data_IF_680373595798
#
_entry.id   IF_680373595798
#
_cell.length_a   1.000
_cell.length_b   1.000
_cell.length_c   1.000
_cell.angle_alpha   90.00
_cell.angle_beta   90.00
_cell.angle_gamma   90.00
#
_symmetry.space_group_name_H-M   'P 1'
#
loop_
_entity.id
_entity.type
_entity.pdbx_description
1 polymer ?
#
# COMPACT_ATOMS: atom_id res chain seq x y z
N UNK A 1 15.10 38.92 18.30
CA UNK A 1 16.29 38.28 17.47
C UNK A 1 15.54 37.31 16.64
N UNK A 2 15.68 37.61 15.24
CA UNK A 2 15.00 36.83 13.80
C UNK A 2 15.54 35.53 14.05
N UNK A 3 15.35 34.32 14.20
CA UNK A 3 15.63 32.78 13.72
C UNK A 3 15.91 32.87 12.26
N UNK A 4 16.91 32.55 11.87
CA UNK A 4 16.99 32.48 10.42
C UNK A 4 16.52 30.39 10.39
N UNK A 5 15.56 29.59 9.69
CA UNK A 5 15.09 28.61 9.39
C UNK A 5 16.26 28.60 8.69
N UNK A 6 17.06 27.67 8.74
CA UNK A 6 17.66 26.53 7.85
C UNK A 6 16.56 25.90 6.94
N UNK A 7 15.90 25.69 5.46
CA UNK A 7 15.02 25.48 5.12
C UNK A 7 16.01 24.14 4.23
N UNK A 8 17.19 23.92 4.65
CA UNK A 8 17.52 22.87 4.07
C UNK A 8 17.65 21.65 5.23
N UNK A 9 16.37 21.04 5.25
CA UNK A 9 16.03 19.59 6.19
C UNK A 9 16.55 18.67 4.95
N UNK A 10 17.61 18.26 5.32
CA UNK A 10 17.87 17.09 4.49
C UNK A 10 17.46 15.86 5.83
N UNK A 11 16.34 15.82 5.76
CA UNK A 11 15.42 15.23 6.59
C UNK A 11 15.98 13.58 5.88
N UNK A 12 16.68 13.18 6.58
CA UNK A 12 17.28 11.37 7.19
C UNK A 12 16.16 10.58 7.29
N UNK A 13 16.00 9.95 6.20
CA UNK A 13 14.43 9.05 6.69
C UNK A 13 15.38 7.52 7.15
N UNK A 14 15.16 7.24 8.73
CA UNK A 14 15.29 7.03 9.59
C UNK A 14 14.64 5.33 9.57
N UNK A 15 15.79 4.18 9.82
CA UNK A 15 14.93 3.35 10.15
C UNK A 15 13.84 2.82 11.29
N UNK A 16 12.75 2.10 11.10
CA UNK A 16 12.00 1.73 11.99
C UNK A 16 12.01 0.33 12.69
N UNK A 17 12.33 0.85 13.88
CA UNK A 17 12.83 -0.96 14.29
C UNK A 17 11.07 -1.58 14.71
N UNK A 18 11.31 -2.94 13.87
CA UNK A 18 10.06 -3.79 14.10
C UNK A 18 9.84 -3.69 15.26
N UNK A 19 8.25 -3.72 15.47
CA UNK A 19 7.36 -4.13 17.08
C UNK A 19 6.27 -4.36 16.53
N UNK A 20 5.95 -5.61 17.30
CA UNK A 20 4.39 -6.19 16.52
C UNK A 20 3.67 -4.57 17.43
N UNK A 21 2.38 -4.65 16.56
CA UNK A 21 1.30 -4.22 16.68
C UNK A 21 0.66 -3.72 17.16
N UNK A 22 0.49 -3.46 18.86
CA UNK A 22 -0.28 -3.09 19.30
C UNK A 22 -1.96 -2.50 19.05
N UNK A 23 -2.15 -1.34 18.51
CA UNK A 23 -2.77 -0.39 18.14
C UNK A 23 -2.12 1.16 18.63
N UNK A 24 -3.03 1.60 18.03
CA UNK A 24 -2.03 3.09 18.49
C UNK A 24 -3.33 4.26 18.75
N UNK A 25 -2.74 5.57 19.20
CA UNK A 25 -3.96 7.12 19.80
C UNK A 25 -3.86 7.31 18.67
N UNK A 26 -5.02 7.76 17.95
CA UNK A 26 -5.52 8.33 17.10
C UNK A 26 -6.21 9.60 17.84
N UNK A 27 -6.11 10.92 16.64
CA UNK A 27 -7.34 11.74 17.03
C UNK A 27 -8.44 11.59 16.56
N UNK A 28 -9.72 11.04 17.45
CA UNK A 28 -11.69 10.89 17.44
C UNK A 28 -11.81 12.05 16.65
N UNK A 29 -11.80 13.21 17.29
CA UNK A 29 -12.70 14.47 16.83
C UNK A 29 -11.18 15.37 16.83
N UNK A 30 -12.02 16.21 15.95
CA UNK A 30 -11.52 17.82 15.80
C UNK A 30 -12.46 19.08 16.06
N UNK A 31 -12.11 19.87 16.50
CA UNK A 31 -13.21 21.10 17.13
C UNK A 31 -12.57 22.27 17.08
N UNK A 32 -13.28 22.99 15.93
CA UNK A 32 -12.82 24.40 16.00
C UNK A 32 -13.99 25.05 16.54
N UNK A 33 -13.79 25.98 17.76
CA UNK A 33 -14.63 26.71 18.61
C UNK A 33 -14.26 28.13 19.04
N UNK A 34 -14.68 28.59 18.88
CA UNK A 34 -14.26 30.13 19.40
C UNK A 34 -12.42 30.71 18.77
N UNK A 35 -12.39 30.10 17.41
CA UNK A 35 -10.97 29.87 16.86
C UNK A 35 -9.91 29.39 17.14
N UNK A 36 -10.41 28.04 18.22
CA UNK A 36 -9.37 27.56 19.13
C UNK A 36 -9.38 25.94 17.91
N UNK A 37 -8.74 25.27 18.25
CA UNK A 37 -8.44 24.08 17.62
C UNK A 37 -8.31 22.69 18.64
N UNK A 38 -9.07 21.94 19.25
CA UNK A 38 -9.49 21.37 20.23
C UNK A 38 -9.42 19.85 19.45
N UNK A 39 -8.42 18.67 20.27
CA UNK A 39 -8.24 17.32 19.22
C UNK A 39 -8.82 16.76 20.61
N UNK A 40 -9.80 15.33 20.75
CA UNK A 40 -10.16 14.83 21.40
C UNK A 40 -9.52 13.38 20.51
N UNK A 41 -8.38 12.64 21.46
CA UNK A 41 -7.87 11.64 21.17
C UNK A 41 -8.41 9.97 21.66
N UNK A 42 -8.07 8.81 21.25
CA UNK A 42 -8.12 7.51 21.96
C UNK A 42 -7.76 6.34 21.34
N UNK A 43 -7.45 5.70 21.96
CA UNK A 43 -6.67 4.30 21.39
C UNK A 43 -7.40 3.22 21.48
N UNK A 44 -6.89 2.87 19.86
CA UNK A 44 -7.15 1.98 18.99
C UNK A 44 -6.76 0.73 18.80
N UNK A 45 -6.71 -0.33 19.46
CA UNK A 45 -6.72 -1.50 19.71
C UNK A 45 -6.47 -2.07 18.18
N UNK A 46 -5.29 -3.29 17.89
CA UNK A 46 -5.29 -3.57 17.01
C UNK A 46 -6.26 -4.73 17.12
N UNK A 47 -7.63 -5.17 16.14
CA UNK A 47 -8.70 -5.61 16.24
C UNK A 47 -7.66 -7.28 15.46
N UNK A 48 -7.67 -6.78 14.45
CA UNK A 48 -6.73 -7.82 13.55
C UNK A 48 -5.96 -8.94 14.18
N UNK A 49 -5.13 -8.62 14.95
CA UNK A 49 -3.88 -9.18 15.27
C UNK A 49 -3.30 -9.93 14.27
N UNK A 50 -3.05 -9.46 13.15
CA UNK A 50 -2.20 -10.91 11.87
C UNK A 50 -1.30 -10.79 12.09
N UNK A 51 -0.85 -11.79 12.16
CA UNK A 51 0.49 -12.76 12.03
C UNK A 51 0.69 -12.97 10.79
N UNK A 52 2.38 -12.80 10.67
CA UNK A 52 2.84 -12.84 9.10
C UNK A 52 2.86 -14.20 8.99
N UNK A 53 2.62 -15.05 7.68
CA UNK A 53 2.56 -16.66 7.30
C UNK A 53 3.06 -16.44 5.95
N UNK A 54 4.27 -16.97 5.71
CA UNK A 54 4.43 -16.88 4.47
C UNK A 54 4.80 -15.76 4.08
N UNK A 55 5.46 -15.37 2.14
CA UNK A 55 6.11 -14.57 1.65
C UNK A 55 4.83 -13.38 1.92
N UNK A 56 4.88 -12.21 1.78
CA UNK A 56 3.91 -11.25 1.52
C UNK A 56 3.77 -11.37 0.32
N UNK A 57 2.31 -11.12 -0.49
CA UNK A 57 2.13 -11.10 -1.91
C UNK A 57 1.16 -9.73 -2.41
N UNK A 58 1.88 -8.80 -2.39
CA UNK A 58 1.23 -7.02 -2.98
C UNK A 58 0.63 -7.00 -4.06
N UNK A 59 -0.80 -6.89 -4.01
CA UNK A 59 -1.42 -6.69 -5.61
C UNK A 59 -1.52 -5.39 -6.08
N UNK A 60 -0.64 -4.83 -7.03
CA UNK A 60 -1.09 -3.17 -7.23
C UNK A 60 -2.32 -3.71 -8.50
N UNK A 61 -2.71 -2.71 -9.00
CA UNK A 61 -3.65 -2.86 -10.28
C UNK A 61 -3.19 -2.21 -11.54
N UNK A 62 -1.67 -2.17 -11.39
CA UNK A 62 -0.92 -1.76 -12.67
C UNK A 62 -1.16 -3.21 -14.03
N UNK A 63 -0.86 -2.15 -15.18
CA UNK A 63 -0.85 -3.96 -16.31
C UNK A 63 0.00 -4.88 -16.43
N UNK A 64 1.35 -4.66 -15.63
CA UNK A 64 1.92 -5.42 -15.64
C UNK A 64 1.34 -6.58 -14.48
N UNK A 65 0.85 -6.79 -14.32
CA UNK A 65 -0.39 -8.47 -13.66
C UNK A 65 -0.71 -9.03 -14.47
N UNK A 66 -1.48 -8.69 -15.84
CA UNK A 66 -2.53 -9.03 -16.63
C UNK A 66 -1.73 -10.64 -16.88
N UNK A 67 -2.98 -11.02 -16.93
CA UNK A 67 -2.53 -12.40 -17.21
C UNK A 67 -1.71 -13.60 -16.41
N UNK A 68 -1.57 -12.73 -15.05
CA UNK A 68 -0.92 -13.49 -14.22
C UNK A 68 -2.10 -14.12 -13.19
N UNK A 69 -2.33 -15.15 -13.13
CA UNK A 69 -3.24 -16.08 -12.21
C UNK A 69 -2.95 -16.02 -10.56
N UNK A 70 -3.39 -15.07 -10.31
CA UNK A 70 -3.71 -15.04 -8.85
C UNK A 70 -3.70 -16.00 -7.41
N UNK A 71 -4.33 -17.15 -8.31
CA UNK A 71 -5.05 -18.05 -7.49
C UNK A 71 -3.28 -19.03 -7.12
N UNK A 72 -2.36 -18.89 -8.20
CA UNK A 72 -0.96 -19.40 -7.73
C UNK A 72 -0.29 -18.72 -6.22
N UNK A 73 -1.12 -17.55 -6.15
CA UNK A 73 -0.44 -17.68 -4.86
C UNK A 73 -1.35 -18.19 -3.23
N UNK A 74 -2.30 -19.20 -3.08
CA UNK A 74 -3.18 -19.63 -2.48
C UNK A 74 -2.20 -20.30 -1.69
N UNK A 75 -2.00 -20.42 -0.19
CA UNK A 75 -1.14 -21.31 0.36
C UNK A 75 -0.05 -21.12 0.38
N UNK A 76 0.67 -20.18 -0.38
CA UNK A 76 2.30 -19.85 0.53
C UNK A 76 2.46 -19.12 0.82
N UNK A 77 1.68 -17.90 1.05
CA UNK A 77 2.15 -16.75 1.82
C UNK A 77 0.62 -15.76 2.00
N UNK A 78 0.82 -14.60 2.04
CA UNK A 78 -0.19 -13.45 3.29
C UNK A 78 -0.94 -12.61 1.66
N UNK A 79 -1.57 -12.21 1.18
CA UNK A 79 -2.08 -11.52 -0.15
C UNK A 79 -2.90 -10.33 0.49
N UNK A 80 -1.99 -8.73 -0.20
CA UNK A 80 -2.22 -7.42 0.57
C UNK A 80 -3.14 -6.86 -0.64
N UNK A 81 -4.03 -6.63 -1.09
CA UNK A 81 -4.69 -5.91 -2.41
C UNK A 81 -5.31 -4.61 -1.80
N UNK A 82 -5.54 -4.16 -2.89
CA UNK A 82 -5.99 -2.83 -2.98
C UNK A 82 -7.45 -2.05 -3.69
N UNK A 83 -7.94 -1.51 -3.29
CA UNK A 83 -9.39 -1.02 -4.03
C UNK A 83 -10.13 -1.98 -4.75
N UNK A 84 -10.14 -1.61 -6.55
CA UNK A 84 -10.84 -2.71 -7.23
C UNK A 84 -10.52 -4.00 -7.28
N UNK A 85 -9.60 -4.57 -6.50
CA UNK A 85 -8.74 -6.11 -6.81
C UNK A 85 -10.18 -6.84 -6.48
N UNK A 86 -10.66 -6.46 -5.55
CA UNK A 86 -12.07 -7.75 -4.87
C UNK A 86 -12.66 -8.11 -5.80
N UNK A 87 -12.51 -7.40 -6.86
CA UNK A 87 -13.98 -7.75 -8.60
C UNK A 87 -13.96 -8.99 -8.70
N UNK A 88 -12.08 -9.37 -8.76
CA UNK A 88 -11.22 -10.41 -9.61
C UNK A 88 -10.87 -11.51 -8.88
N UNK A 89 -10.46 -11.07 -7.44
CA UNK A 89 -9.26 -11.88 -6.59
C UNK A 89 -9.69 -11.31 -5.15
N UNK A 90 -10.43 -12.06 -4.41
CA UNK A 90 -10.51 -11.50 -2.98
C UNK A 90 -9.29 -11.78 -2.12
N UNK A 91 -8.44 -11.25 -1.72
CA UNK A 91 -7.15 -11.04 -0.64
C UNK A 91 -7.18 -11.25 0.70
N UNK A 92 -6.05 -11.62 1.30
CA UNK A 92 -6.67 -11.71 2.79
C UNK A 92 -7.04 -10.61 3.57
N UNK A 93 -5.98 -9.33 2.94
CA UNK A 93 -6.23 -7.73 3.45
C UNK A 93 -6.40 -7.04 2.31
N UNK A 94 -7.24 -6.11 2.49
CA UNK A 94 -7.64 -5.16 1.15
C UNK A 94 -7.53 -3.79 1.57
N UNK A 95 -7.33 -3.07 0.99
CA UNK A 95 -6.63 -1.52 1.60
C UNK A 95 -7.74 -0.55 0.65
N UNK A 96 -8.32 0.65 1.20
CA UNK A 96 -8.80 1.50 0.57
C UNK A 96 -8.59 3.23 1.30
N UNK A 97 -8.17 4.24 0.41
CA UNK A 97 -8.16 5.34 1.02
C UNK A 97 -8.96 6.31 0.34
N UNK A 98 -10.15 6.47 -0.61
CA UNK A 98 -10.68 7.13 -1.12
C UNK A 98 -12.15 6.67 -1.00
N UNK A 99 -13.33 7.63 -0.32
CA UNK A 99 -14.16 7.74 0.56
C UNK A 99 -15.33 6.97 -0.87
N UNK A 100 -14.70 7.08 -2.22
CA UNK A 100 -16.21 6.66 -3.58
C UNK A 100 -15.93 5.10 -3.54
N UNK A 101 -14.60 4.38 -3.31
CA UNK A 101 -14.22 3.27 -3.56
C UNK A 101 -14.62 2.18 -1.83
N UNK A 102 -14.29 3.10 -1.05
CA UNK A 102 -14.55 2.70 0.20
C UNK A 102 -15.85 2.59 0.41
N UNK A 103 -16.93 3.27 -0.14
CA UNK A 103 -18.60 3.39 -0.40
C UNK A 103 -18.84 1.93 -0.91
N UNK A 104 -18.72 1.60 -2.29
CA UNK A 104 -18.54 0.24 -2.38
C UNK A 104 -18.15 -0.63 -2.18
N UNK A 105 -17.55 -1.06 -1.69
CA UNK A 105 -16.14 -2.12 -1.23
C UNK A 105 -17.16 -2.04 -0.21
N UNK A 106 -17.68 -1.65 0.90
CA UNK A 106 -18.49 -1.39 2.31
C UNK A 106 -20.47 -1.97 1.88
N UNK A 107 -20.70 -1.72 0.43
CA UNK A 107 -22.19 -1.51 -0.11
C UNK A 107 -21.97 -3.23 -0.64
N UNK A 108 -20.91 -3.59 -1.19
CA UNK A 108 -20.78 -4.97 -1.62
C UNK A 108 -20.74 -5.81 -0.71
N UNK A 109 -20.92 -5.38 0.55
CA UNK A 109 -19.98 -6.65 1.34
C UNK A 109 -18.62 -7.24 1.64
N UNK A 110 -17.44 -6.45 1.17
CA UNK A 110 -16.26 -7.30 1.03
C UNK A 110 -15.55 -6.92 2.67
N UNK A 111 -15.81 -6.38 3.18
CA UNK A 111 -15.29 -6.55 4.71
C UNK A 111 -16.14 -7.97 5.05
N UNK A 112 -17.13 -8.68 4.26
CA UNK A 112 -17.40 -9.96 5.39
C UNK A 112 -16.85 -11.19 4.56
N UNK A 113 -15.69 -10.44 3.52
CA UNK A 113 -15.16 -11.98 2.71
C UNK A 113 -13.60 -11.29 3.18
N UNK A 114 -12.86 -10.31 3.65
CA UNK A 114 -11.81 -10.34 3.64
C UNK A 114 -11.77 -8.89 4.66
N UNK A 115 -10.58 -9.20 5.45
CA UNK A 115 -10.26 -7.87 6.34
C UNK A 115 -9.85 -6.63 5.07
N UNK A 116 -10.52 -5.61 5.69
CA UNK A 116 -10.32 -4.29 5.33
C UNK A 116 -9.70 -2.96 5.75
N UNK A 117 -8.92 -2.37 5.83
CA UNK A 117 -8.17 -1.37 5.98
C UNK A 117 -8.24 -0.22 5.24
N UNK A 118 -8.24 0.99 5.97
CA UNK A 118 -8.98 2.72 5.34
C UNK A 118 -8.12 3.34 6.52
N UNK A 119 -8.27 4.77 5.97
CA UNK A 119 -7.73 5.61 6.84
C UNK A 119 -8.73 5.99 8.08
N UNK A 120 -8.49 6.35 9.68
CA UNK A 120 -9.29 7.15 10.66
C UNK A 120 -10.91 7.55 10.11
N UNK A 121 -11.01 8.36 8.89
CA UNK A 121 -11.98 8.97 8.62
C UNK A 121 -12.79 8.21 7.91
N UNK A 122 -12.31 7.37 7.28
CA UNK A 122 -13.17 6.11 6.75
C UNK A 122 -14.03 4.97 7.46
N UNK A 123 -12.94 4.49 8.37
CA UNK A 123 -13.13 3.38 9.62
C UNK A 123 -14.50 3.96 10.67
N UNK A 124 -14.24 5.78 10.52
CA UNK A 124 -15.11 6.57 11.50
C UNK A 124 -16.59 6.89 10.53
N UNK A 125 -16.77 6.49 9.39
CA UNK A 125 -17.79 6.45 8.37
C UNK A 125 -18.36 4.86 8.62
N UNK A 126 -18.00 4.12 8.32
CA UNK A 126 -17.96 2.52 7.89
C UNK A 126 -17.80 1.91 9.57
N UNK A 127 -18.35 2.58 10.87
CA UNK A 127 -17.77 1.93 12.18
C UNK A 127 -18.09 0.29 12.35
N UNK A 128 -17.27 -0.41 13.05
CA UNK A 128 -17.23 -1.73 12.05
C UNK A 128 -17.05 -2.61 11.04
N UNK A 129 -16.99 -1.63 9.71
CA UNK A 129 -16.96 -2.72 8.85
C UNK A 129 -15.57 -2.63 8.51
N UNK A 130 -14.48 -1.47 8.59
CA UNK A 130 -12.98 -0.95 8.35
C UNK A 130 -12.28 -1.22 9.59
N UNK A 131 -11.28 -1.49 9.57
CA UNK A 131 -9.67 -1.73 10.17
C UNK A 131 -8.99 -0.26 9.65
N UNK A 132 -7.92 -0.12 10.95
CA UNK A 132 -7.69 1.08 10.87
C UNK A 132 -6.08 0.59 10.00
N UNK A 133 -5.56 1.41 9.21
CA UNK A 133 -4.60 1.19 8.68
C UNK A 133 -3.38 1.62 9.43
N UNK A 134 -2.66 0.47 9.80
CA UNK A 134 -1.59 0.29 11.33
C UNK A 134 -0.73 1.93 11.11
N UNK A 135 -0.56 2.70 11.99
CA UNK A 135 0.62 3.68 12.30
C UNK A 135 0.50 4.63 10.57
N UNK A 136 -0.91 5.15 10.51
CA UNK A 136 -1.02 5.21 8.93
C UNK A 136 -0.03 5.86 8.42
N UNK A 137 0.06 5.84 7.13
CA UNK A 137 1.89 7.09 6.39
C UNK A 137 1.21 7.98 5.60
N UNK A 138 -0.57 7.50 5.59
CA UNK A 138 -0.93 8.93 4.60
C UNK A 138 -0.66 8.49 3.13
N UNK A 139 -0.24 7.26 2.61
CA UNK A 139 0.13 7.02 1.25
C UNK A 139 -1.20 6.42 0.87
N UNK A 140 -0.91 6.18 -1.15
CA UNK A 140 -2.03 5.47 -1.67
C UNK A 140 -2.12 3.94 -0.90
N UNK A 141 -3.47 3.52 -1.88
CA UNK A 141 -3.72 2.59 -0.79
C UNK A 141 -2.99 0.90 -1.18
N UNK A 142 -1.85 0.92 -2.44
CA UNK A 142 -0.99 0.20 -2.99
C UNK A 142 0.04 0.11 -2.15
N UNK A 143 0.50 1.31 -1.82
CA UNK A 143 1.56 1.47 -0.89
C UNK A 143 1.56 1.72 0.62
N UNK A 144 -0.10 1.73 1.28
CA UNK A 144 -0.47 1.07 2.77
C UNK A 144 -0.64 -0.19 2.87
N UNK A 145 -0.78 -0.96 1.35
CA UNK A 145 -0.97 -2.22 1.63
C UNK A 145 0.91 -2.77 1.99
N UNK A 146 1.74 -2.38 0.91
CA UNK A 146 3.22 -2.49 1.32
C UNK A 146 3.51 -2.37 2.65
N UNK A 147 3.05 -1.02 3.15
CA UNK A 147 3.23 -0.42 4.50
C UNK A 147 2.90 -1.75 5.58
N UNK A 148 1.84 -1.55 5.44
CA UNK A 148 1.24 -3.07 6.67
C UNK A 148 1.53 -4.53 6.35
N UNK A 149 2.26 -4.85 5.45
CA UNK A 149 2.40 -6.24 5.08
C UNK A 149 4.41 -5.93 6.29
N UNK A 150 4.56 -5.12 5.85
CA UNK A 150 5.94 -4.95 6.80
C UNK A 150 5.50 -4.78 8.35
N UNK A 151 4.37 -3.97 9.05
CA UNK A 151 4.03 -3.86 10.30
C UNK A 151 3.87 -5.25 10.73
N UNK A 152 3.09 -5.90 9.98
CA UNK A 152 2.65 -7.32 10.11
C UNK A 152 3.82 -8.26 10.60
N UNK A 153 5.13 -7.96 9.99
CA UNK A 153 6.22 -8.86 10.28
C UNK A 153 6.91 -9.14 9.31
N UNK A 154 6.30 -9.69 8.05
CA UNK A 154 6.75 -9.73 6.79
C UNK A 154 8.38 -9.59 6.68
N UNK A 155 9.00 -10.22 6.11
CA UNK A 155 10.70 -10.09 5.59
C UNK A 155 10.95 -9.87 4.22
N UNK A 156 10.02 -10.98 3.25
CA UNK A 156 9.92 -11.30 2.19
C UNK A 156 8.73 -10.72 1.25
N UNK A 157 8.80 -9.45 0.75
CA UNK A 157 7.20 -8.67 0.20
C UNK A 157 7.65 -8.52 -1.59
N UNK A 158 6.60 -9.31 -1.79
CA UNK A 158 6.98 -9.21 -3.58
C UNK A 158 5.54 -8.27 -3.86
N UNK A 159 5.84 -8.24 -4.78
CA UNK A 159 5.33 -6.99 -5.62
C UNK A 159 5.00 -6.85 -6.80
N UNK A 160 3.50 -7.61 -7.29
CA UNK A 160 2.62 -8.10 -8.37
C UNK A 160 1.63 -7.01 -8.76
N UNK A 161 2.00 -6.34 -10.42
CA UNK A 161 0.98 -5.39 -10.69
C UNK A 161 1.52 -3.72 -10.37
N UNK A 162 2.75 -3.02 -9.87
CA UNK A 162 3.46 -2.16 -9.12
C UNK A 162 4.77 -1.69 -10.43
N UNK A 163 3.88 -1.11 -11.36
CA UNK A 163 4.10 -0.17 -12.03
C UNK A 163 4.60 1.31 -11.79
N UNK A 164 4.34 1.92 -10.38
CA UNK A 164 5.02 2.77 -9.87
C UNK A 164 4.92 4.31 -10.35
N UNK A 165 4.12 4.61 -11.79
CA UNK A 165 4.06 5.89 -12.63
C UNK A 165 2.59 5.38 -13.05
N UNK A 166 2.42 7.04 -13.36
CA UNK A 166 1.51 7.18 -14.61
C UNK A 166 1.87 7.21 -16.26
N UNK A 167 1.45 6.96 -16.98
CA UNK A 167 1.68 6.94 -18.11
C UNK A 167 1.24 7.85 -18.98
N UNK A 168 0.22 8.72 -18.70
CA UNK A 168 -0.37 9.69 -19.12
C UNK A 168 -1.48 9.72 -20.31
N UNK A 169 -1.71 10.16 -21.09
CA UNK A 169 -3.03 9.73 -22.10
C UNK A 169 -3.16 8.89 -22.66
N UNK A 170 -4.54 8.17 -22.90
CA UNK A 170 -4.10 6.85 -23.87
C UNK A 170 -3.43 5.61 -23.76
N UNK A 171 -2.86 6.05 -22.54
CA UNK A 171 -1.96 4.74 -21.86
C UNK A 171 -2.30 4.25 -20.26
N UNK A 172 -3.07 2.77 -20.41
CA UNK A 172 -3.47 2.22 -19.45
C UNK A 172 -3.11 2.02 -18.31
N UNK A 173 -2.71 2.67 -16.98
CA UNK A 173 -1.65 2.42 -16.03
C UNK A 173 -2.69 1.94 -15.15
N UNK A 174 -4.19 1.31 -14.93
CA UNK A 174 -4.85 0.38 -14.15
C UNK A 174 -5.70 -0.18 -14.53
N UNK A 175 -5.58 -1.76 -14.51
CA UNK A 175 -6.48 -2.93 -15.68
C UNK A 175 -8.03 -2.57 -15.07
N UNK A 176 -8.79 -1.73 -13.90
CA UNK A 176 -10.01 -1.52 -13.85
C UNK A 176 -10.21 0.14 -14.55
N UNK A 177 -9.70 0.92 -15.42
CA UNK A 177 -9.93 1.90 -16.36
C UNK A 177 -11.23 1.17 -16.71
N UNK A 178 -12.01 2.62 -16.60
CA UNK A 178 -13.08 2.73 -17.50
C UNK A 178 -14.19 1.44 -16.85
N UNK A 179 -14.13 1.77 -15.21
CA UNK A 179 -14.78 0.73 -14.58
C UNK A 179 -15.59 1.83 -13.47
N UNK A 180 -16.93 1.59 -12.27
CA UNK A 180 -16.75 1.74 -11.59
C UNK A 180 -15.60 2.24 -10.64
N UNK A 181 -15.77 3.76 -9.98
CA UNK A 181 -14.82 4.57 -9.29
C UNK A 181 -13.46 4.14 -10.12
N UNK A 182 -13.60 4.42 -11.33
CA UNK A 182 -12.33 4.25 -12.49
C UNK A 182 -12.56 4.82 -13.54
N UNK A 183 -12.96 6.20 -13.74
CA UNK A 183 -13.52 6.89 -14.98
C UNK A 183 -12.32 7.22 -15.90
N UNK A 184 -12.67 7.34 -17.14
CA UNK A 184 -11.99 7.85 -18.36
C UNK A 184 -10.58 8.92 -17.70
N UNK A 185 -9.46 8.25 -17.88
CA UNK A 185 -8.24 8.99 -18.00
C UNK A 185 -7.80 10.04 -19.21
N UNK A 186 -8.47 11.06 -19.03
CA UNK A 186 -7.74 12.14 -19.99
C UNK A 186 -6.77 13.36 -19.55
N UNK A 187 -6.09 12.77 -18.95
CA UNK A 187 -4.91 14.14 -18.12
C UNK A 187 -3.89 13.21 -18.80
N UNK A 188 -2.59 14.43 -19.54
CA UNK A 188 -1.60 14.15 -19.75
C UNK A 188 -0.56 14.08 -18.58
N UNK A 189 -0.90 14.07 -17.30
CA UNK A 189 0.26 14.20 -16.09
C UNK A 189 0.75 12.49 -16.25
N UNK A 190 2.30 13.19 -15.84
CA UNK A 190 3.09 11.73 -15.70
C UNK A 190 3.24 12.09 -14.20
N UNK A 191 3.04 11.16 -13.28
CA UNK A 191 3.00 10.83 -11.60
C UNK A 191 3.86 9.79 -11.06
N UNK A 192 4.96 10.38 -10.30
CA UNK A 192 5.76 8.81 -9.40
C UNK A 192 5.75 9.25 -8.40
N UNK A 193 4.91 9.87 -7.47
CA UNK A 193 4.65 9.74 -6.03
C UNK A 193 5.21 8.63 -5.61
N UNK A 194 3.73 8.06 -5.95
CA UNK A 194 3.89 6.08 -5.88
C UNK A 194 5.41 5.55 -5.82
N UNK A 195 6.44 6.32 -6.51
CA UNK A 195 8.03 5.62 -6.28
C UNK A 195 8.51 6.07 -5.02
N UNK A 196 8.24 7.53 -5.20
CA UNK A 196 8.75 8.26 -4.10
C UNK A 196 8.57 7.22 -2.84
N UNK A 197 6.80 7.14 -2.31
CA UNK A 197 6.80 6.66 -1.23
C UNK A 197 7.35 5.21 -1.02
N UNK A 198 7.51 4.06 -1.97
CA UNK A 198 8.44 2.93 -1.83
C UNK A 198 9.85 3.16 -1.40
N UNK A 199 10.82 3.94 -2.44
CA UNK A 199 11.72 4.62 -1.78
C UNK A 199 11.99 4.76 -0.38
N UNK A 200 10.86 5.42 -0.02
CA UNK A 200 10.64 5.84 1.68
C UNK A 200 10.40 4.81 2.32
N UNK A 201 9.72 3.52 1.78
CA UNK A 201 9.39 2.40 2.85
C UNK A 201 10.81 1.54 2.99
N UNK A 202 11.74 1.34 1.67
CA UNK A 202 12.86 0.79 1.70
C UNK A 202 14.09 1.29 2.40
N UNK A 203 13.86 2.23 2.74
CA UNK A 203 14.55 3.13 4.07
C UNK A 203 14.34 2.95 5.08
N UNK A 204 12.93 3.25 5.61
CA UNK A 204 12.40 2.93 6.80
C UNK A 204 12.50 1.67 7.24
N UNK A 205 12.55 0.35 6.07
CA UNK A 205 12.48 -0.95 6.92
C UNK A 205 13.37 -1.99 6.09
N UNK A 206 15.06 -1.43 6.37
CA UNK A 206 16.13 -2.09 5.55
C UNK A 206 16.18 -3.46 5.96
N UNK A 207 15.65 -3.56 6.74
CA UNK A 207 15.24 -5.17 7.26
C UNK A 207 14.32 -6.41 5.91
N UNK A 208 13.50 -5.78 5.83
CA UNK A 208 12.74 -6.49 4.52
C UNK A 208 13.43 -6.38 3.05
N UNK A 209 13.12 -7.39 2.27
CA UNK A 209 13.39 -7.44 1.05
C UNK A 209 12.16 -7.03 0.25
N UNK A 210 12.47 -6.33 -0.87
CA UNK A 210 11.24 -6.03 -1.62
C UNK A 210 11.88 -6.40 -3.23
N UNK A 211 10.57 -7.22 -3.91
CA UNK A 211 11.50 -8.11 -5.45
C UNK A 211 9.83 -7.42 -6.28
N UNK A 212 9.88 -6.58 -6.78
CA UNK A 212 9.39 -6.69 -8.34
C UNK A 212 9.31 -7.37 -9.11
N UNK A 213 7.85 -8.16 -9.24
CA UNK A 213 7.72 -8.64 -10.24
C UNK A 213 7.19 -8.21 -11.59
N UNK A 214 8.05 -8.50 -12.59
CA UNK A 214 7.49 -7.60 -13.52
C UNK A 214 8.30 -8.05 -14.89
N UNK A 215 7.62 -8.53 -16.05
CA UNK A 215 8.67 -9.17 -17.37
C UNK A 215 8.93 -7.49 -17.88
N UNK A 216 8.73 -6.96 -18.54
CA UNK A 216 9.25 -5.67 -19.21
C UNK A 216 9.26 -4.64 -18.28
N UNK A 217 10.36 -4.21 -17.51
CA UNK A 217 10.51 -3.43 -16.54
C UNK A 217 11.03 -1.90 -17.58
N UNK A 218 10.23 -1.21 -17.38
CA UNK A 218 10.61 0.70 -17.93
C UNK A 218 12.46 0.90 -17.05
N UNK A 219 12.86 1.17 -17.40
CA UNK A 219 14.60 1.76 -16.75
C UNK A 219 14.41 2.10 -15.91
N UNK A 220 13.28 3.38 -14.99
CA UNK A 220 13.75 3.54 -13.82
C UNK A 220 13.44 2.32 -12.65
N UNK A 221 12.71 1.31 -13.34
CA UNK A 221 12.28 0.43 -12.34
C UNK A 221 13.80 -0.65 -12.11
N UNK A 222 14.74 -0.65 -12.71
CA UNK A 222 16.27 -0.76 -12.50
C UNK A 222 16.86 -0.33 -11.18
N UNK A 223 16.35 0.78 -11.23
CA UNK A 223 16.91 2.00 -10.32
C UNK A 223 15.97 2.13 -8.89
N UNK A 224 15.14 1.14 -8.46
CA UNK A 224 14.63 1.61 -7.20
C UNK A 224 15.36 1.93 -5.82
N UNK A 225 16.77 2.04 -6.05
CA UNK A 225 17.18 2.82 -4.09
C UNK A 225 18.02 4.04 -5.06
N UNK A 226 17.96 5.02 -4.64
CA UNK A 226 18.71 6.00 -4.61
C UNK A 226 19.19 7.03 -3.66
N UNK A 227 20.75 7.12 -4.06
CA UNK A 227 21.29 7.91 -2.70
C UNK A 227 21.99 6.53 -2.02
N UNK A 228 21.35 5.53 -1.99
CA UNK A 228 22.07 4.60 -1.26
C UNK A 228 21.89 3.21 -1.49
N UNK A 229 22.35 2.19 -1.90
CA UNK A 229 22.18 0.55 -1.68
C UNK A 229 22.27 -0.28 -0.79
N UNK A 230 21.12 -0.49 0.41
CA UNK A 230 20.43 -1.20 1.09
C UNK A 230 20.72 -3.01 0.64
N UNK A 231 20.88 -3.32 -0.48
CA UNK A 231 20.73 -4.31 -1.05
C UNK A 231 19.30 -5.12 -0.84
N UNK A 232 18.28 -4.49 -0.42
CA UNK A 232 17.08 -5.15 -0.39
C UNK A 232 15.43 -4.84 -1.06
N UNK A 233 15.96 -4.43 -2.52
CA UNK A 233 15.33 -4.83 -3.59
C UNK A 233 15.73 -5.29 -4.59
N UNK A 234 14.65 -6.13 -5.28
CA UNK A 234 15.10 -6.98 -6.70
C UNK A 234 14.07 -7.03 -7.73
N UNK A 235 14.30 -7.15 -9.00
CA UNK A 235 13.11 -7.34 -10.04
C UNK A 235 13.23 -8.77 -10.02
N UNK A 236 12.19 -9.00 -11.06
CA UNK A 236 12.35 -10.65 -11.38
C UNK A 236 11.42 -10.99 -12.14
N UNK A 237 11.08 -12.19 -12.96
CA UNK A 237 10.30 -12.05 -14.26
C UNK A 237 9.02 -12.76 -13.36
N UNK A 238 8.19 -13.04 -14.00
CA UNK A 238 6.60 -13.57 -13.54
C UNK A 238 7.37 -15.14 -13.76
N UNK A 239 8.45 -15.76 -15.01
CA UNK A 239 8.47 -17.24 -15.28
C UNK A 239 9.23 -17.34 -13.67
N UNK A 240 10.32 -16.60 -13.10
CA UNK A 240 11.11 -16.81 -12.30
C UNK A 240 10.34 -16.71 -11.16
N UNK A 241 9.66 -16.29 -10.63
CA UNK A 241 8.46 -15.84 -9.30
C UNK A 241 7.84 -17.07 -9.44
N UNK A 242 7.13 -17.81 -10.26
CA UNK A 242 6.10 -18.80 -10.51
C UNK A 242 7.45 -19.83 -10.11
N UNK A 243 8.65 -20.09 -11.05
CA UNK A 243 9.25 -21.46 -10.23
C UNK A 243 10.37 -21.12 -9.28
N UNK A 244 11.07 -19.74 -8.70
CA UNK A 244 11.78 -20.09 -7.57
C UNK A 244 11.06 -19.67 -6.52
N UNK A 245 9.91 -18.82 -6.32
CA UNK A 245 9.43 -18.46 -5.14
C UNK A 245 7.87 -19.57 -4.75
N UNK A 246 6.68 -19.63 -5.68
CA UNK A 246 5.49 -20.85 -5.63
C UNK A 246 6.13 -22.24 -6.28
N UNK A 247 7.17 -22.17 -6.41
CA UNK A 247 7.96 -24.10 -6.79
C UNK A 247 6.82 -24.43 -7.86
N UNK A 248 6.16 -23.83 -8.52
CA UNK A 248 5.22 -24.08 -9.64
C UNK A 248 5.90 -23.95 -11.17
#
# INVERSE_FOLDING_TARGET
MMKTVNINRNDEIKPIEWQPYAGETIIVKTIIRGGKKIQETGFYEDKVKATPQGNAYIIGNGPSRKNFDLNLLKGSGQVYGCNALYRDFIPDFLFMVDSKISKVIVDDKVHEKCVCYAPSLEVNRYKGALNLIPNNPHWVSGQAAMWTACVHGHKNVYLIGFDFREYGKDQLNNIYQDSECYGERTSDSIFEAWLKQFRTLIKQRPYCNFTVVHDNPLEYLNHLQTGTDLKNTRLMTYEEFTKKVLNQ
#
